data_IF_366852179665
#
_entry.id   IF_366852179665
#
_cell.length_a   1.000
_cell.length_b   1.000
_cell.length_c   1.000
_cell.angle_alpha   90.00
_cell.angle_beta   90.00
_cell.angle_gamma   90.00
#
_symmetry.space_group_name_H-M   'P 1'
#
loop_
_entity.id
_entity.type
_entity.pdbx_description
1 polymer ?
#
# COMPACT_ATOMS: atom_id res chain seq x y z
N UNK A 1 -17.43 -18.26 -15.95
CA UNK A 1 -16.36 -17.68 -16.37
C UNK A 1 -14.76 -18.35 -16.62
N UNK A 2 -14.49 -18.54 -17.50
CA UNK A 2 -13.55 -19.80 -17.53
C UNK A 2 -12.26 -19.17 -17.09
N UNK A 3 -11.70 -20.12 -16.10
CA UNK A 3 -10.28 -20.19 -15.87
C UNK A 3 -9.14 -20.45 -16.71
N UNK A 4 -8.67 -19.44 -17.67
CA UNK A 4 -7.45 -19.71 -18.12
C UNK A 4 -6.45 -19.51 -17.23
N UNK A 5 -5.74 -19.82 -16.03
CA UNK A 5 -4.19 -19.83 -15.84
C UNK A 5 -3.53 -21.22 -15.96
N UNK A 6 -2.97 -21.60 -16.80
CA UNK A 6 -2.39 -22.86 -17.34
C UNK A 6 -0.53 -22.21 -17.15
N UNK A 7 0.07 -22.74 -15.86
CA UNK A 7 1.76 -22.07 -16.11
C UNK A 7 2.46 -22.27 -14.63
N UNK A 8 3.40 -23.20 -14.73
CA UNK A 8 4.00 -23.31 -13.57
C UNK A 8 4.83 -22.37 -13.11
N UNK A 9 4.73 -20.76 -14.01
CA UNK A 9 5.38 -19.82 -12.99
C UNK A 9 4.63 -19.42 -12.62
N UNK A 10 3.05 -19.20 -12.82
CA UNK A 10 2.12 -18.61 -11.37
C UNK A 10 2.43 -18.78 -9.83
N UNK A 11 3.15 -19.59 -9.62
CA UNK A 11 3.62 -20.13 -8.01
C UNK A 11 4.58 -19.37 -7.66
N UNK A 12 4.97 -18.10 -8.38
CA UNK A 12 6.00 -17.35 -8.02
C UNK A 12 5.67 -15.35 -8.13
N UNK A 13 5.91 -14.62 -7.02
CA UNK A 13 5.88 -13.31 -7.58
C UNK A 13 5.98 -13.16 -8.39
N UNK A 14 7.35 -12.81 -9.14
CA UNK A 14 7.80 -12.92 -10.37
C UNK A 14 7.11 -13.54 -11.72
N UNK A 15 6.77 -14.56 -11.75
CA UNK A 15 5.76 -15.53 -12.90
C UNK A 15 4.14 -14.44 -12.74
N UNK A 16 3.21 -14.17 -11.58
CA UNK A 16 2.49 -13.32 -11.21
C UNK A 16 3.14 -11.75 -12.43
N UNK A 17 3.85 -11.08 -12.05
CA UNK A 17 4.61 -10.09 -12.72
C UNK A 17 4.87 -9.88 -14.14
N UNK A 18 5.29 -11.11 -14.67
CA UNK A 18 5.53 -11.36 -15.87
C UNK A 18 4.35 -11.56 -16.47
N UNK A 19 3.26 -12.17 -16.04
CA UNK A 19 1.96 -12.69 -16.58
C UNK A 19 1.22 -10.93 -17.23
N UNK A 20 1.47 -10.36 -15.81
CA UNK A 20 0.44 -8.66 -15.86
C UNK A 20 1.36 -8.02 -16.85
N UNK A 21 2.75 -8.13 -17.10
CA UNK A 21 3.26 -7.51 -18.55
C UNK A 21 2.62 -8.21 -19.49
N UNK A 22 2.53 -9.94 -19.55
CA UNK A 22 2.18 -10.01 -21.00
C UNK A 22 0.88 -9.85 -21.42
N UNK A 23 0.00 -10.00 -20.42
CA UNK A 23 -1.62 -8.81 -20.73
C UNK A 23 -1.28 -7.17 -20.74
N UNK A 24 -0.09 -6.90 -20.68
CA UNK A 24 -0.23 -5.31 -20.72
C UNK A 24 -0.96 -4.22 -19.94
N UNK A 25 -0.70 -5.01 -19.09
CA UNK A 25 -1.76 -4.34 -17.61
C UNK A 25 -0.52 -3.70 -17.02
N UNK A 26 0.73 -4.20 -16.74
CA UNK A 26 1.95 -3.57 -16.39
C UNK A 26 2.97 -2.99 -17.68
N UNK A 27 2.97 -1.51 -17.89
CA UNK A 27 4.02 -1.25 -19.33
C UNK A 27 4.76 -0.53 -18.80
N UNK A 28 4.59 0.32 -17.57
CA UNK A 28 5.88 0.82 -16.14
C UNK A 28 7.25 -0.47 -16.02
N UNK A 29 8.04 -0.53 -16.43
CA UNK A 29 9.42 -1.16 -15.69
C UNK A 29 9.55 -0.67 -14.16
N UNK A 30 9.25 0.74 -13.42
CA UNK A 30 9.36 0.85 -11.95
C UNK A 30 8.37 0.72 -11.24
N UNK A 31 7.16 -0.35 -11.65
CA UNK A 31 5.78 -0.78 -11.27
C UNK A 31 6.08 -2.42 -11.34
N UNK A 32 6.75 -2.48 -12.33
CA UNK A 32 6.99 -4.34 -12.51
C UNK A 32 8.45 -4.05 -11.38
N UNK A 33 9.04 -3.28 -11.46
CA UNK A 33 10.36 -3.78 -10.38
C UNK A 33 9.87 -3.33 -9.12
N UNK A 34 8.86 -2.65 -9.18
CA UNK A 34 8.11 -2.61 -7.33
C UNK A 34 7.46 -3.81 -7.11
N UNK A 35 6.62 -4.14 -7.57
CA UNK A 35 5.85 -5.42 -7.61
C UNK A 35 6.42 -6.90 -7.59
N UNK A 36 7.54 -6.54 -8.35
CA UNK A 36 8.50 -8.13 -7.82
C UNK A 36 9.15 -8.03 -6.83
N UNK A 37 10.15 -6.79 -6.24
CA UNK A 37 10.66 -7.11 -4.92
C UNK A 37 9.54 -7.09 -3.15
N UNK A 38 8.23 -6.20 -3.71
CA UNK A 38 7.31 -6.50 -2.93
C UNK A 38 6.67 -8.08 -2.72
N UNK A 39 7.37 -8.90 -2.28
CA UNK A 39 6.17 -10.30 -2.66
C UNK A 39 4.99 -10.42 -1.99
N UNK A 40 3.75 -10.61 -2.87
CA UNK A 40 2.46 -10.44 -2.81
C UNK A 40 2.21 -12.20 -1.54
N UNK A 41 3.09 -12.93 -1.79
CA UNK A 41 2.85 -14.26 -0.59
C UNK A 41 3.02 -13.67 0.63
N UNK A 42 3.66 -12.26 1.14
CA UNK A 42 3.98 -12.16 2.23
C UNK A 42 2.50 -11.78 2.96
N UNK A 43 1.42 -10.86 2.22
CA UNK A 43 0.36 -10.52 2.31
C UNK A 43 -0.67 -10.92 2.33
N UNK A 44 -0.75 -12.23 2.03
CA UNK A 44 -1.67 -13.23 2.16
C UNK A 44 -1.76 -14.14 3.19
N UNK A 45 -2.96 -14.67 3.64
CA UNK A 45 -3.42 -15.87 4.80
C UNK A 45 -2.67 -16.91 3.91
N UNK A 46 -2.04 -17.93 5.03
CA UNK A 46 -1.40 -19.22 4.84
C UNK A 46 -2.74 -19.99 3.83
N UNK A 47 -2.26 -20.90 2.70
CA UNK A 47 -3.36 -21.64 2.06
C UNK A 47 -3.78 -20.74 1.25
N UNK A 48 -3.74 -19.56 0.87
CA UNK A 48 -3.94 -18.82 -0.51
C UNK A 48 -2.92 -18.50 -1.16
N UNK A 49 -3.80 -18.85 -2.51
CA UNK A 49 -3.17 -18.78 -4.16
C UNK A 49 -2.47 -17.17 -3.74
N UNK A 50 -1.52 -16.61 -3.60
CA UNK A 50 -1.38 -15.42 -3.42
C UNK A 50 -1.07 -14.91 -4.95
N UNK A 51 -0.82 -15.73 -5.45
CA UNK A 51 -0.39 -15.05 -7.25
C UNK A 51 -1.46 -15.07 -8.46
N UNK A 52 -2.45 -15.75 -8.05
CA UNK A 52 -3.60 -15.89 -8.99
C UNK A 52 -3.85 -14.69 -9.06
N UNK A 53 -4.33 -13.95 -10.21
CA UNK A 53 -5.28 -12.72 -10.45
C UNK A 53 -6.59 -12.76 -9.99
N UNK A 54 -6.44 -12.63 -8.56
CA UNK A 54 -8.27 -12.53 -7.69
C UNK A 54 -8.32 -11.55 -6.48
N UNK A 55 -9.03 -11.30 -6.04
CA UNK A 55 -9.45 -11.11 -4.86
C UNK A 55 -9.15 -11.76 -3.53
N UNK A 56 -8.16 -11.72 -2.85
CA UNK A 56 -8.50 -12.82 -1.36
C UNK A 56 -8.78 -12.29 -0.15
N UNK A 57 -9.90 -13.12 0.34
CA UNK A 57 -10.04 -12.67 1.70
C UNK A 57 -8.75 -12.84 2.32
N UNK A 58 -9.15 -11.86 3.97
CA UNK A 58 -8.01 -11.68 4.62
C UNK A 58 -8.66 -11.51 6.08
N UNK A 59 -9.65 -12.06 6.08
CA UNK A 59 -10.33 -11.80 7.76
C UNK A 59 -11.54 -10.43 7.84
N UNK A 60 -12.28 -10.52 8.67
CA UNK A 60 -12.50 -9.69 8.61
C UNK A 60 -13.71 -8.74 7.75
N UNK A 61 -14.26 -9.37 6.93
CA UNK A 61 -15.44 -8.83 6.11
C UNK A 61 -14.22 -8.34 4.80
N UNK A 62 -13.03 -8.34 4.77
CA UNK A 62 -11.89 -7.44 3.87
C UNK A 62 -11.65 -8.15 2.70
N UNK A 63 -11.05 -7.97 1.86
CA UNK A 63 -10.32 -8.36 0.84
C UNK A 63 -9.09 -7.83 0.38
N UNK A 64 -7.62 -8.34 0.07
CA UNK A 64 -6.52 -8.02 -0.57
C UNK A 64 -6.51 -7.71 -2.02
N UNK A 65 -6.97 -6.91 -2.75
CA UNK A 65 -7.43 -6.13 -4.15
C UNK A 65 -6.31 -7.45 -4.84
N UNK A 66 -6.97 -7.87 -6.03
CA UNK A 66 -6.31 -8.19 -7.24
C UNK A 66 -5.23 -7.78 -7.84
N UNK A 67 -3.71 -8.65 -7.99
CA UNK A 67 -3.11 -8.31 -8.62
C UNK A 67 -2.72 -6.92 -9.49
N UNK A 68 -3.57 -6.81 -10.34
CA UNK A 68 -3.63 -6.07 -11.68
C UNK A 68 -4.50 -4.92 -11.21
N UNK A 69 -5.32 -5.14 -9.97
CA UNK A 69 -5.39 -3.73 -9.27
C UNK A 69 -4.55 -2.95 -8.72
N UNK A 70 -3.93 -3.38 -8.32
CA UNK A 70 -2.49 -2.64 -7.39
C UNK A 70 -1.39 -2.29 -8.45
N UNK A 71 -1.41 -3.25 -9.87
CA UNK A 71 -0.24 -2.88 -10.83
C UNK A 71 -0.93 -1.06 -11.30
N UNK A 72 -2.34 -1.35 -11.79
CA UNK A 72 -2.94 -0.11 -12.22
C UNK A 72 -2.81 0.63 -11.06
N UNK A 73 -3.45 1.03 -10.05
CA UNK A 73 -2.75 1.72 -8.96
C UNK A 73 -1.61 2.20 -8.93
N UNK A 74 -0.72 1.50 -9.03
CA UNK A 74 0.43 2.17 -8.90
C UNK A 74 1.39 2.88 -10.55
N UNK A 75 0.95 2.26 -11.52
CA UNK A 75 0.75 3.43 -12.77
C UNK A 75 0.30 4.17 -12.61
N UNK A 76 -1.17 4.70 -11.99
CA UNK A 76 -1.46 5.74 -12.19
C UNK A 76 -1.17 7.13 -11.18
N UNK A 77 -0.48 6.17 -10.24
CA UNK A 77 0.04 7.03 -9.44
C UNK A 77 1.94 6.91 -9.52
N UNK A 78 2.17 6.59 -10.30
CA UNK A 78 4.03 6.27 -10.95
C UNK A 78 4.35 7.72 -10.96
N UNK A 79 3.56 9.17 -11.44
CA UNK A 79 4.51 10.27 -11.00
C UNK A 79 4.21 10.87 -9.93
N UNK A 80 3.68 10.38 -9.10
CA UNK A 80 3.41 11.21 -7.67
C UNK A 80 4.10 10.12 -6.85
N UNK A 81 4.06 9.56 -7.18
CA UNK A 81 5.03 8.00 -6.08
C UNK A 81 6.72 8.40 -6.79
N UNK A 82 7.34 9.24 -6.41
CA UNK A 82 8.84 9.65 -6.94
C UNK A 82 9.93 9.77 -5.31
N UNK A 83 10.98 9.38 -5.76
CA UNK A 83 11.84 9.47 -4.33
C UNK A 83 11.78 10.88 -3.63
N UNK A 84 11.29 10.82 -2.27
CA UNK A 84 11.03 12.31 -1.26
C UNK A 84 10.15 12.88 -1.51
N UNK A 85 8.58 12.03 -2.23
CA UNK A 85 7.43 11.92 -1.80
C UNK A 85 6.83 11.65 -0.53
N UNK A 86 5.47 12.14 -0.20
CA UNK A 86 4.91 11.22 0.78
C UNK A 86 2.97 10.83 0.17
N UNK A 87 3.19 9.96 0.86
CA UNK A 87 1.55 8.89 0.13
C UNK A 87 0.88 8.71 1.01
N UNK A 88 -0.16 8.55 1.57
CA UNK A 88 -1.06 7.97 2.31
C UNK A 88 -2.24 6.76 1.56
N UNK A 89 -1.67 5.79 2.06
CA UNK A 89 -2.87 4.38 1.74
C UNK A 89 -3.98 4.13 3.08
N UNK A 90 -5.66 4.71 2.21
CA UNK A 90 -6.58 4.67 3.40
C UNK A 90 -7.08 3.39 3.08
N UNK A 91 -7.19 2.76 3.85
CA UNK A 91 -7.79 1.31 3.88
C UNK A 91 -6.56 0.50 3.66
N UNK A 92 -5.15 0.49 4.42
CA UNK A 92 -4.58 -0.31 4.14
C UNK A 92 -4.20 -1.82 3.82
N UNK A 93 -5.34 -2.00 4.50
CA UNK A 93 -5.63 -3.71 5.03
C UNK A 93 -4.84 -4.66 5.46
N UNK A 94 -4.03 -5.33 4.21
CA UNK A 94 -2.22 -6.38 4.53
C UNK A 94 -1.46 -5.58 4.56
N UNK A 95 -1.56 -4.37 4.09
CA UNK A 95 -0.41 -3.38 3.98
C UNK A 95 0.40 -3.55 2.72
N UNK A 96 0.18 -4.36 1.53
CA UNK A 96 0.79 -4.70 0.26
C UNK A 96 0.87 -3.38 -0.64
N UNK A 97 -0.09 -2.82 -0.74
CA UNK A 97 -0.26 -1.68 -1.42
C UNK A 97 0.92 -0.26 -1.25
N UNK A 98 0.86 0.01 0.61
CA UNK A 98 1.72 0.92 1.49
C UNK A 98 3.05 0.41 1.11
N UNK A 99 3.45 -0.93 1.29
CA UNK A 99 4.83 -1.32 1.20
C UNK A 99 5.16 -0.83 -0.29
N UNK A 100 4.67 -1.33 -1.85
CA UNK A 100 5.09 -1.03 -2.75
C UNK A 100 5.13 1.30 -2.71
N UNK A 101 4.06 1.62 -2.46
CA UNK A 101 4.23 2.84 -2.25
C UNK A 101 5.20 3.82 -1.40
N UNK A 102 5.94 3.06 -0.34
CA UNK A 102 7.23 3.01 0.66
C UNK A 102 8.43 2.75 -0.28
N UNK A 103 8.30 1.73 -1.19
CA UNK A 103 9.51 1.40 -2.18
C UNK A 103 9.30 2.50 -2.94
N UNK A 104 8.88 2.78 -3.64
CA UNK A 104 8.57 3.98 -4.81
C UNK A 104 8.81 5.07 -4.51
N UNK A 105 8.93 5.87 -3.17
CA UNK A 105 9.36 6.83 -2.30
C UNK A 105 10.20 7.00 -1.76
N UNK A 106 10.73 6.17 -1.77
CA UNK A 106 12.18 5.80 -0.88
C UNK A 106 12.08 6.00 0.56
N UNK A 107 13.38 6.04 1.21
CA UNK A 107 13.57 6.38 2.80
C UNK A 107 13.93 7.76 2.64
N UNK A 108 14.14 8.85 1.39
CA UNK A 108 14.18 10.04 1.96
C UNK A 108 12.24 10.80 1.95
N UNK A 109 11.17 9.80 1.42
CA UNK A 109 9.66 10.23 1.51
C UNK A 109 9.28 9.65 2.68
N UNK A 110 8.07 9.88 2.56
CA UNK A 110 7.13 9.05 3.88
C UNK A 110 6.04 8.11 3.21
N UNK A 111 5.68 7.04 3.90
CA UNK A 111 4.36 6.76 2.84
C UNK A 111 4.11 6.36 4.98
N UNK A 112 2.29 6.69 4.62
CA UNK A 112 1.60 6.15 5.69
C UNK A 112 0.58 5.02 5.65
N UNK A 113 0.15 4.25 5.90
CA UNK A 113 -1.13 3.15 5.57
C UNK A 113 -1.75 3.69 7.04
N UNK A 114 -3.50 3.41 6.69
CA UNK A 114 -4.27 3.87 7.63
C UNK A 114 -5.06 2.84 7.69
N UNK A 115 -5.59 2.09 8.73
CA UNK A 115 -6.42 1.01 8.63
C UNK A 115 -7.69 0.70 9.84
N UNK A 116 -8.61 0.82 9.92
CA UNK A 116 -9.29 0.80 10.85
C UNK A 116 -9.94 -0.32 11.64
N UNK A 117 -9.42 -1.58 10.90
CA UNK A 117 -9.40 -2.89 11.98
C UNK A 117 -8.38 -3.02 12.72
N UNK A 118 -7.97 -2.89 13.71
CA UNK A 118 -6.77 -3.01 14.74
C UNK A 118 -5.94 -4.62 13.98
N UNK A 119 -6.28 -5.69 14.31
CA UNK A 119 -5.50 -6.78 13.76
C UNK A 119 -5.37 -6.93 12.04
N UNK A 120 -6.18 -6.04 11.76
CA UNK A 120 -5.31 -5.45 9.46
C UNK A 120 -4.30 -4.91 10.40
N UNK A 121 -3.99 -3.74 11.68
CA UNK A 121 -2.85 -2.91 11.49
C UNK A 121 -1.60 -3.65 12.04
N UNK A 122 -2.06 -4.64 12.90
CA UNK A 122 -1.11 -5.72 13.54
C UNK A 122 -0.32 -6.85 12.32
N UNK A 123 -1.50 -6.84 11.80
CA UNK A 123 -0.41 -8.07 10.43
C UNK A 123 0.19 -7.37 9.63
N UNK A 124 -0.64 -6.11 9.19
CA UNK A 124 0.19 -5.68 8.25
C UNK A 124 1.55 -4.76 8.62
N UNK A 125 1.70 -4.52 9.43
CA UNK A 125 2.84 -4.42 10.03
C UNK A 125 3.84 -5.56 10.01
N UNK A 126 3.69 -6.98 10.52
CA UNK A 126 4.17 -8.02 10.42
C UNK A 126 4.48 -8.67 9.70
N UNK A 127 3.86 -8.28 8.11
CA UNK A 127 3.61 -8.08 7.02
C UNK A 127 4.69 -7.39 6.15
N UNK A 128 5.00 -6.38 6.33
CA UNK A 128 5.86 -5.29 6.28
C UNK A 128 7.38 -5.78 6.72
N UNK A 129 7.56 -5.96 7.97
CA UNK A 129 8.71 -6.60 8.33
C UNK A 129 9.26 -7.83 7.34
N UNK A 130 8.65 -8.71 6.88
CA UNK A 130 9.27 -9.71 6.42
C UNK A 130 9.30 -9.34 4.93
N UNK A 131 8.73 -8.00 4.63
CA UNK A 131 9.09 -7.76 3.04
C UNK A 131 10.50 -6.71 2.77
N UNK A 132 10.23 -6.44 1.36
CA UNK A 132 11.97 -5.38 1.19
C UNK A 132 11.55 -4.53 1.65
N UNK A 133 10.26 -3.85 2.27
CA UNK A 133 9.94 -2.68 2.58
C UNK A 133 10.32 -2.43 4.41
N UNK A 134 10.58 -3.77 4.78
CA UNK A 134 11.41 -4.03 6.50
C UNK A 134 12.10 -2.68 6.92
N UNK A 135 13.60 -1.91 6.39
CA UNK A 135 14.41 -1.20 6.39
C UNK A 135 13.65 0.22 6.14
N UNK A 136 12.60 0.17 5.90
CA UNK A 136 11.78 1.42 5.59
C UNK A 136 10.92 1.97 6.76
N UNK A 137 10.15 0.78 7.30
CA UNK A 137 9.26 0.86 8.33
C UNK A 137 10.16 0.81 9.70
N UNK A 138 11.26 0.56 9.71
CA UNK A 138 12.26 0.63 10.78
C UNK A 138 12.99 1.94 11.27
N UNK A 139 13.27 2.73 9.57
CA UNK A 139 13.89 4.31 9.87
C UNK A 139 12.58 5.36 10.01
N UNK A 140 11.17 4.73 9.79
CA UNK A 140 10.02 5.92 10.07
C UNK A 140 9.62 6.51 8.96
N UNK A 141 10.25 6.03 7.54
CA UNK A 141 9.99 6.83 6.56
C UNK A 141 8.58 5.92 6.05
N UNK A 142 8.18 4.28 6.22
CA UNK A 142 7.06 3.90 6.55
C UNK A 142 6.30 3.66 7.49
N UNK A 143 4.93 4.16 7.78
CA UNK A 143 4.74 3.38 9.38
C UNK A 143 2.85 3.00 8.40
N UNK A 144 2.32 2.52 9.87
CA UNK A 144 0.81 1.84 9.15
C UNK A 144 0.62 2.41 11.06
N UNK A 145 -1.31 2.66 10.58
CA UNK A 145 -2.00 2.99 11.65
C UNK A 145 -3.61 2.62 12.07
N UNK A 146 -3.72 2.42 13.29
CA UNK A 146 -4.80 2.36 13.71
C UNK A 146 -5.51 3.78 13.77
N UNK A 147 -6.58 3.72 12.84
CA UNK A 147 -7.68 5.11 12.67
C UNK A 147 -8.83 4.89 13.20
N UNK A 148 -9.44 3.78 13.79
CA UNK A 148 -10.39 3.20 14.43
C UNK A 148 -11.84 3.99 13.38
N UNK A 149 -12.75 4.26 14.28
CA UNK A 149 -13.91 4.66 13.25
C UNK A 149 -13.86 6.15 12.77
N UNK A 150 -12.99 6.27 11.92
CA UNK A 150 -12.91 7.92 11.21
C UNK A 150 -13.81 8.54 10.38
N UNK A 151 -14.16 9.61 11.01
CA UNK A 151 -14.20 10.65 10.73
C UNK A 151 -13.37 11.36 9.58
N UNK A 152 -12.81 11.23 8.34
CA UNK A 152 -12.27 11.63 7.11
C UNK A 152 -12.61 13.47 7.29
N UNK A 153 -11.81 14.26 7.46
CA UNK A 153 -12.09 15.85 7.48
C UNK A 153 -10.95 16.16 6.30
N UNK A 154 -11.51 16.55 4.83
CA UNK A 154 -10.39 16.65 3.97
C UNK A 154 -10.71 18.45 3.51
N UNK A 155 -9.97 19.32 4.04
CA UNK A 155 -9.75 20.70 3.67
C UNK A 155 -8.88 20.92 2.50
N UNK A 156 -9.42 21.65 1.39
CA UNK A 156 -9.32 21.92 0.12
C UNK A 156 -9.01 23.54 -0.03
N UNK A 157 -8.38 23.74 -0.03
CA UNK A 157 -8.13 24.62 -1.44
C UNK A 157 -8.26 25.01 -2.44
N UNK A 158 -7.66 25.93 -3.44
CA UNK A 158 -8.11 26.77 -4.71
C UNK A 158 -6.99 25.92 -5.42
N UNK A 159 -6.11 25.38 -4.39
CA UNK A 159 -5.04 24.40 -5.52
C UNK A 159 -5.30 22.94 -5.08
N UNK A 160 -6.45 22.93 -4.48
CA UNK A 160 -6.41 20.90 -4.20
C UNK A 160 -6.41 20.99 -2.87
N UNK A 161 -6.36 19.59 -2.40
CA UNK A 161 -6.16 19.26 -1.03
C UNK A 161 -5.36 19.96 -0.41
N UNK A 162 -5.76 20.55 0.64
CA UNK A 162 -4.49 20.89 1.79
C UNK A 162 -4.16 20.17 3.19
N UNK A 163 -5.17 19.83 3.69
CA UNK A 163 -4.82 18.91 4.53
C UNK A 163 -6.20 17.51 5.04
N UNK A 164 -5.67 16.27 5.28
CA UNK A 164 -6.91 15.57 5.58
C UNK A 164 -6.33 14.69 7.13
N UNK A 165 -7.41 15.28 7.54
CA UNK A 165 -7.45 14.51 9.20
C UNK A 165 -7.94 13.18 9.40
N UNK A 166 -7.80 12.24 10.15
CA UNK A 166 -8.00 11.11 10.95
C UNK A 166 -8.10 11.23 12.14
N UNK A 167 -9.28 11.68 13.07
CA UNK A 167 -9.34 11.50 14.07
C UNK A 167 -9.33 10.05 14.65
N UNK A 168 -8.49 9.77 15.81
CA UNK A 168 -8.64 9.18 16.53
C UNK A 168 -8.53 8.76 17.78
N UNK A 169 -9.18 7.92 18.75
CA UNK A 169 -9.49 8.41 20.54
C UNK A 169 -8.53 9.11 20.82
N UNK A 170 -8.41 10.32 21.18
CA UNK A 170 -7.48 11.19 21.61
C UNK A 170 -6.65 11.54 20.94
N UNK A 171 -6.01 10.81 19.61
CA UNK A 171 -5.03 11.16 18.80
C UNK A 171 -5.21 11.89 17.51
N UNK A 172 -4.49 12.75 16.89
CA UNK A 172 -5.10 13.47 15.75
C UNK A 172 -3.59 13.09 14.71
N UNK A 173 -4.27 12.46 13.57
CA UNK A 173 -3.38 12.11 12.45
C UNK A 173 -3.57 13.44 11.84
N UNK A 174 -2.95 13.97 11.39
CA UNK A 174 -2.83 14.84 10.40
C UNK A 174 -2.09 14.93 9.26
N UNK A 175 -2.49 14.87 8.29
CA UNK A 175 -1.79 15.02 6.96
C UNK A 175 -1.81 16.58 6.59
N UNK A 176 -0.86 17.29 6.19
CA UNK A 176 -0.94 18.57 5.61
C UNK A 176 -0.11 18.48 4.63
N UNK A 177 -0.52 18.87 3.25
CA UNK A 177 0.35 18.94 1.70
C UNK A 177 0.10 20.52 1.90
N UNK A 178 1.59 20.78 2.42
CA UNK A 178 2.38 22.41 1.89
C UNK A 178 3.55 21.82 1.19
N UNK A 179 3.58 22.71 0.27
CA UNK A 179 5.52 22.28 -0.40
C UNK A 179 6.50 22.79 0.80
N UNK A 180 6.36 22.64 2.01
CA UNK A 180 7.57 22.98 2.78
C UNK A 180 7.00 22.53 4.27
N UNK A 181 6.07 21.55 4.53
CA UNK A 181 5.37 21.18 6.70
C UNK A 181 6.29 20.34 6.19
N UNK A 182 7.08 19.72 7.73
CA UNK A 182 6.89 18.29 8.15
C UNK A 182 6.10 18.03 8.77
N UNK A 183 5.69 16.44 8.79
CA UNK A 183 4.47 15.63 9.21
C UNK A 183 5.43 15.87 10.49
N UNK A 184 3.90 16.40 11.43
CA UNK A 184 3.72 16.52 13.23
C UNK A 184 2.88 15.71 13.78
N UNK A 185 3.31 14.82 14.31
CA UNK A 185 2.32 14.11 15.09
C UNK A 185 2.13 15.31 16.48
N UNK A 186 1.01 15.85 16.85
CA UNK A 186 0.66 15.80 18.07
C UNK A 186 -0.36 15.22 18.62
N UNK A 187 0.35 14.46 19.86
CA UNK A 187 -0.44 14.45 20.92
C UNK A 187 -1.42 16.02 21.42
N UNK A 188 -2.45 15.68 21.84
CA UNK A 188 -3.31 16.44 22.83
C UNK A 188 -3.62 16.24 24.35
#
# INVERSE_FOLDING_TARGET
MEQYWSGSAINKNKGMVENLQNYGIIKSRKVAETMENIDRGVFVPNGAQPYIDSPMAIGYNATISAPHMHAICLQLLENYLQPGMHALDVGSGTGYLTACFALMVGSNGRTVGVEHIPELVSSSIKNIEKSAAAPLLKDGSLSVHDCGMVSIISIYGSEGLKILYFLHNNSTVAFYHDKHSRISQSSL
#
